data_IF_911809659886
#
_entry.id   IF_911809659886
#
_cell.length_a   1.000
_cell.length_b   1.000
_cell.length_c   1.000
_cell.angle_alpha   90.00
_cell.angle_beta   90.00
_cell.angle_gamma   90.00
#
_symmetry.space_group_name_H-M   'P 1'
#
loop_
_entity.id
_entity.type
_entity.pdbx_description
1 polymer ?
#
# COMPACT_ATOMS: atom_id res chain seq x y z
N UNK A 1 25.66 0.07 -29.87
CA UNK A 1 24.98 1.46 -28.80
C UNK A 1 23.23 1.50 -28.87
N UNK A 2 23.00 0.32 -27.80
CA UNK A 2 21.61 0.96 -27.15
C UNK A 2 22.05 0.46 -25.60
N UNK A 3 22.19 2.06 -24.97
CA UNK A 3 22.07 2.26 -23.87
C UNK A 3 21.71 3.54 -23.13
N UNK A 4 20.87 4.48 -24.09
CA UNK A 4 20.75 5.86 -23.78
C UNK A 4 19.18 6.14 -23.46
N UNK A 5 18.52 5.19 -24.03
CA UNK A 5 17.03 5.54 -23.60
C UNK A 5 16.50 4.61 -22.34
N UNK A 6 16.84 3.36 -22.47
CA UNK A 6 16.39 2.89 -21.38
C UNK A 6 17.21 3.60 -19.68
N UNK A 7 18.10 4.00 -19.95
CA UNK A 7 18.55 4.67 -18.71
C UNK A 7 17.96 6.02 -18.27
N UNK A 8 17.01 6.84 -18.78
CA UNK A 8 16.25 8.00 -18.95
C UNK A 8 14.71 7.35 -18.28
N UNK A 9 14.52 6.26 -19.02
CA UNK A 9 13.28 6.01 -18.40
C UNK A 9 13.39 5.34 -17.33
N UNK A 10 14.54 4.48 -16.61
CA UNK A 10 14.43 4.01 -14.95
C UNK A 10 14.42 5.79 -14.43
N UNK A 11 15.49 6.86 -14.94
CA UNK A 11 15.51 7.68 -14.31
C UNK A 11 14.35 8.44 -13.98
N UNK A 12 13.28 8.28 -14.86
CA UNK A 12 11.63 8.89 -14.35
C UNK A 12 10.70 8.37 -13.73
N UNK A 13 11.82 6.69 -12.92
CA UNK A 13 10.94 6.19 -12.01
C UNK A 13 11.85 6.18 -10.55
N UNK A 14 12.88 6.81 -11.15
CA UNK A 14 13.75 6.13 -9.34
C UNK A 14 13.50 8.08 -8.80
N UNK A 15 13.00 8.30 -7.76
CA UNK A 15 12.55 9.67 -6.74
C UNK A 15 10.91 10.22 -7.04
N UNK A 16 10.25 9.40 -8.16
CA UNK A 16 8.91 9.52 -8.41
C UNK A 16 8.37 9.90 -7.11
N UNK A 17 7.57 10.75 -6.48
CA UNK A 17 6.81 10.90 -5.15
C UNK A 17 5.37 10.69 -5.83
N UNK A 18 4.66 10.15 -4.88
CA UNK A 18 3.08 10.00 -4.89
C UNK A 18 2.53 11.74 -5.07
N UNK A 19 1.58 11.35 -6.40
CA UNK A 19 0.65 12.75 -6.55
C UNK A 19 -0.51 12.16 -6.87
N UNK A 20 -1.53 12.92 -6.05
CA UNK A 20 -3.13 12.76 -6.39
C UNK A 20 -3.99 12.27 -7.66
N UNK A 21 -2.97 12.88 -8.55
CA UNK A 21 -3.49 11.75 -10.27
C UNK A 21 -3.38 10.52 -10.36
N UNK A 22 -2.20 10.12 -8.93
CA UNK A 22 -2.06 8.69 -9.10
C UNK A 22 -2.87 7.30 -9.40
N UNK A 23 -4.06 7.99 -8.44
CA UNK A 23 -5.46 7.68 -8.43
C UNK A 23 -5.96 6.73 -9.98
N UNK A 24 -5.78 7.73 -10.56
CA UNK A 24 -6.45 7.91 -11.95
C UNK A 24 -5.72 6.85 -12.79
N UNK A 25 -4.11 6.88 -12.51
CA UNK A 25 -3.20 6.48 -13.78
C UNK A 25 -3.43 5.16 -13.67
N UNK A 26 -2.90 4.13 -14.89
CA UNK A 26 -3.14 3.11 -15.22
C UNK A 26 -1.90 1.94 -15.25
N UNK A 27 -0.38 2.75 -14.82
CA UNK A 27 0.28 2.24 -14.41
C UNK A 27 0.99 1.49 -13.29
N UNK A 28 2.06 0.65 -13.35
CA UNK A 28 1.86 -0.37 -11.99
C UNK A 28 2.37 0.66 -10.84
N UNK A 29 3.19 1.24 -11.23
CA UNK A 29 4.52 2.54 -9.92
C UNK A 29 3.22 3.48 -9.61
N UNK A 30 2.10 4.02 -10.43
CA UNK A 30 1.01 4.96 -10.08
C UNK A 30 0.14 3.89 -9.15
N UNK A 31 0.05 3.04 -9.15
CA UNK A 31 -1.07 1.90 -8.35
C UNK A 31 -0.86 1.78 -7.35
N UNK A 32 0.47 1.61 -6.65
CA UNK A 32 1.42 1.08 -5.88
C UNK A 32 1.56 2.46 -4.98
N UNK A 33 1.74 3.66 -5.67
CA UNK A 33 1.68 4.90 -4.72
C UNK A 33 0.45 5.27 -4.16
N UNK A 34 -0.25 5.09 -5.20
CA UNK A 34 -1.77 5.26 -4.80
C UNK A 34 -2.15 4.46 -3.55
N UNK A 35 -2.10 2.83 -3.90
CA UNK A 35 -2.56 2.02 -2.64
C UNK A 35 -1.32 1.94 -1.79
N UNK A 36 -0.09 2.60 -1.49
CA UNK A 36 0.41 3.33 0.11
C UNK A 36 -0.10 4.47 0.82
N UNK A 37 -0.46 5.40 -0.09
CA UNK A 37 -1.19 6.41 0.00
C UNK A 37 -2.32 6.44 0.93
N UNK A 38 -3.19 5.31 0.29
CA UNK A 38 -4.77 4.88 0.99
C UNK A 38 -4.46 4.30 2.17
N UNK A 39 -3.56 3.10 2.24
CA UNK A 39 -3.28 2.41 3.42
C UNK A 39 -2.58 3.23 4.88
N UNK A 40 -1.93 4.10 4.03
CA UNK A 40 -1.75 5.85 5.85
C UNK A 40 -2.84 6.40 6.04
N UNK A 41 -3.94 6.39 5.23
CA UNK A 41 -4.94 7.73 4.77
C UNK A 41 -5.58 6.99 5.77
N UNK A 42 -5.47 5.37 6.15
CA UNK A 42 -6.64 4.16 6.39
C UNK A 42 -6.42 4.50 7.92
N UNK A 43 -4.98 3.93 8.11
CA UNK A 43 -4.44 4.04 8.93
C UNK A 43 -4.69 5.21 10.15
N UNK A 44 -4.62 6.35 9.57
CA UNK A 44 -5.10 7.80 10.56
C UNK A 44 -6.04 7.91 10.32
N UNK A 45 -7.06 7.95 9.85
CA UNK A 45 -9.06 7.68 9.72
C UNK A 45 -9.51 6.85 10.77
N UNK A 46 -8.94 5.30 10.46
CA UNK A 46 -9.53 4.32 11.20
C UNK A 46 -9.13 3.90 12.39
N UNK A 47 -7.36 4.08 12.37
CA UNK A 47 -6.72 3.18 13.44
C UNK A 47 -6.29 2.01 12.95
N UNK A 48 -5.41 1.03 13.68
CA UNK A 48 -4.35 0.30 13.33
C UNK A 48 -5.37 -0.76 13.02
N UNK A 49 -4.81 -1.48 11.44
CA UNK A 49 -5.94 -2.78 11.25
C UNK A 49 -5.08 -3.40 12.10
N UNK A 50 -5.88 -4.02 12.53
CA UNK A 50 -5.69 -5.22 14.09
C UNK A 50 -6.09 -6.47 13.11
N UNK A 51 -5.37 -7.72 13.89
CA UNK A 51 -5.92 -8.75 13.11
C UNK A 51 -6.65 -9.33 14.40
N UNK A 52 -8.00 -8.79 14.17
CA UNK A 52 -9.05 -8.94 14.95
C UNK A 52 -10.50 -9.26 14.54
N UNK A 53 -10.95 -9.98 15.33
CA UNK A 53 -12.28 -10.38 14.44
C UNK A 53 -13.34 -9.77 14.86
N UNK A 54 -13.99 -8.63 14.30
CA UNK A 54 -14.93 -7.43 14.54
C UNK A 54 -16.43 -7.94 14.18
N UNK A 55 -17.02 -9.71 14.93
CA UNK A 55 -17.93 -10.02 14.57
C UNK A 55 -18.56 -11.03 15.49
N UNK A 56 -17.93 -11.02 16.93
CA UNK A 56 -18.49 -12.07 18.16
C UNK A 56 -19.67 -11.75 18.40
N UNK A 57 -20.53 -12.91 18.31
CA UNK A 57 -22.16 -12.99 19.12
C UNK A 57 -22.13 -11.98 20.15
N UNK A 58 -20.85 -11.86 20.72
CA UNK A 58 -20.54 -11.22 22.08
C UNK A 58 -20.13 -9.84 22.22
N UNK A 59 -19.93 -9.13 20.98
CA UNK A 59 -19.48 -7.76 21.13
C UNK A 59 -18.08 -7.55 21.25
N UNK A 60 -17.13 -8.65 21.55
CA UNK A 60 -15.86 -8.58 21.69
C UNK A 60 -14.53 -9.09 20.41
N UNK A 61 -13.85 -7.86 20.89
CA UNK A 61 -13.19 -8.12 19.96
C UNK A 61 -12.10 -9.11 20.23
N UNK A 62 -11.81 -10.77 18.85
CA UNK A 62 -10.97 -11.33 19.59
C UNK A 62 -9.52 -11.29 18.84
N UNK A 63 -8.36 -11.32 19.28
CA UNK A 63 -7.09 -11.38 18.74
C UNK A 63 -6.96 -12.26 18.19
N UNK A 64 -6.20 -12.97 16.45
CA UNK A 64 -5.85 -13.80 16.08
C UNK A 64 -4.39 -14.00 16.68
N UNK A 65 -3.99 -15.23 17.19
CA UNK A 65 -2.77 -15.56 17.72
C UNK A 65 -1.82 -15.47 16.51
N UNK A 66 -0.71 -14.71 16.90
CA UNK A 66 0.59 -14.68 16.31
C UNK A 66 1.48 -16.19 16.70
N UNK A 67 1.21 -16.84 16.51
CA UNK A 67 1.91 -18.07 16.26
C UNK A 67 2.36 -18.22 14.32
N UNK A 68 3.74 -18.52 14.23
CA UNK A 68 3.92 -19.30 12.63
C UNK A 68 3.88 -20.39 12.98
N UNK A 69 3.95 -21.15 11.81
CA UNK A 69 3.76 -22.74 12.00
C UNK A 69 5.23 -22.90 11.84
N UNK A 70 5.62 -23.95 12.60
CA UNK A 70 7.16 -24.77 12.72
C UNK A 70 7.11 -25.49 11.79
#
# INVERSE_FOLDING_TARGET
>A
MANNKENKESLKLAGRQYHTKDYDRQDELSSGLAMTHEQVSDVYSEGEILATIDNTDDGKEIEIPRKGYE
#
